data_IF_747886585567
#
_entry.id   IF_747886585567
#
_cell.length_a   1.000
_cell.length_b   1.000
_cell.length_c   1.000
_cell.angle_alpha   90.00
_cell.angle_beta   90.00
_cell.angle_gamma   90.00
#
_symmetry.space_group_name_H-M   'P 1'
#
loop_
_entity.id
_entity.type
_entity.pdbx_description
1 polymer ?
#
# COMPACT_ATOMS: atom_id res chain seq x y z
N UNK A 1 -2.99 -2.48 -22.25
CA UNK A 1 -2.92 -1.23 -21.86
C UNK A 1 -2.90 -1.74 -20.57
N UNK A 2 -1.79 -1.00 -19.51
CA UNK A 2 -1.67 -1.31 -18.12
C UNK A 2 -2.45 -0.73 -17.60
N UNK A 3 -3.22 -1.65 -16.37
CA UNK A 3 -4.30 -0.49 -15.62
C UNK A 3 -3.65 -0.42 -14.03
N UNK A 4 -3.62 1.16 -13.68
CA UNK A 4 -2.91 1.76 -12.52
C UNK A 4 -4.36 1.24 -11.35
N UNK A 5 -4.44 0.03 -10.90
CA UNK A 5 -5.19 -0.09 -9.66
C UNK A 5 -4.82 1.16 -8.51
N UNK A 6 -6.01 2.18 -8.19
CA UNK A 6 -6.03 3.15 -6.92
C UNK A 6 -7.17 2.38 -5.44
N UNK A 7 -6.41 2.41 -4.44
CA UNK A 7 -6.94 1.89 -3.19
C UNK A 7 -7.04 3.59 -2.80
N UNK A 8 -8.25 4.18 -3.02
CA UNK A 8 -9.09 5.07 -1.94
C UNK A 8 -8.15 6.24 -3.33
N UNK A 9 -8.44 7.70 -2.86
CA UNK A 9 -7.87 8.69 -3.30
C UNK A 9 -6.86 9.90 -2.48
N UNK A 10 -6.24 10.32 -3.04
CA UNK A 10 -5.60 11.00 -1.90
C UNK A 10 -5.99 12.62 -0.73
N UNK A 11 -6.58 12.73 -1.25
CA UNK A 11 -8.03 13.39 -1.18
C UNK A 11 -8.05 13.20 0.65
N UNK A 12 -8.40 11.98 0.54
CA UNK A 12 -9.45 11.22 1.96
C UNK A 12 -7.99 11.02 2.53
N UNK A 13 -6.89 10.56 2.34
CA UNK A 13 -5.90 10.45 3.20
C UNK A 13 -5.08 12.22 3.74
N UNK A 14 -5.33 12.95 2.69
CA UNK A 14 -4.74 14.12 3.16
C UNK A 14 -5.32 14.43 4.86
N UNK A 15 -6.94 14.09 4.55
CA UNK A 15 -7.60 14.49 5.36
C UNK A 15 -7.75 13.91 6.93
N UNK A 16 -6.96 12.96 6.51
CA UNK A 16 -6.97 12.36 7.94
C UNK A 16 -7.77 10.71 7.80
N UNK A 17 -8.08 10.38 7.03
CA UNK A 17 -8.58 9.38 6.52
C UNK A 17 -7.61 7.80 6.20
N UNK A 18 -7.08 7.65 7.62
CA UNK A 18 -6.24 6.84 7.62
C UNK A 18 -6.84 5.35 7.71
N UNK A 19 -7.91 4.95 8.24
CA UNK A 19 -8.18 3.45 8.23
C UNK A 19 -8.19 2.48 6.95
N UNK A 20 -7.50 1.10 7.18
CA UNK A 20 -7.67 0.23 6.21
C UNK A 20 -8.71 0.06 5.47
N UNK A 21 -8.47 0.10 3.65
CA UNK A 21 -9.94 -0.48 3.25
C UNK A 21 -9.72 -1.62 2.23
N UNK A 22 -8.36 -2.10 2.13
CA UNK A 22 -8.41 -3.34 1.29
C UNK A 22 -6.99 -4.14 2.33
N UNK A 23 -7.03 -5.60 2.52
CA UNK A 23 -5.92 -6.40 2.72
C UNK A 23 -4.83 -6.17 1.58
N UNK A 24 -3.36 -6.32 2.34
CA UNK A 24 -2.32 -6.95 1.76
C UNK A 24 -2.30 -7.86 1.00
N UNK A 25 -2.87 -8.44 0.61
CA UNK A 25 -3.62 -9.92 0.16
C UNK A 25 -4.61 -9.70 -1.26
N UNK A 26 -5.41 -8.69 -0.74
CA UNK A 26 -6.03 -7.92 -2.10
C UNK A 26 -5.10 -7.17 -3.23
N UNK A 27 -4.45 -6.34 -2.40
CA UNK A 27 -3.76 -5.49 -2.90
C UNK A 27 -2.75 -6.24 -3.72
N UNK A 28 -2.13 -7.44 -3.54
CA UNK A 28 -1.11 -7.79 -4.40
C UNK A 28 -2.09 -8.30 -5.95
N UNK A 29 -3.28 -8.48 -5.66
CA UNK A 29 -4.20 -9.17 -6.97
C UNK A 29 -4.17 -8.34 -7.67
N UNK A 30 -3.82 -7.10 -7.58
CA UNK A 30 -3.77 -5.60 -8.58
C UNK A 30 -2.79 -5.42 -9.41
N UNK A 31 -1.48 -6.36 -9.06
CA UNK A 31 -0.19 -5.55 -9.02
C UNK A 31 0.90 -6.22 -8.78
N UNK A 32 2.20 -6.29 -9.09
CA UNK A 32 3.57 -7.05 -8.58
C UNK A 32 4.24 -5.65 -8.59
N UNK A 33 4.12 -4.18 -8.82
CA UNK A 33 4.75 -3.32 -8.24
C UNK A 33 3.88 -1.98 -8.21
N UNK A 34 4.46 -1.28 -6.86
CA UNK A 34 3.42 -0.38 -6.22
C UNK A 34 3.81 0.16 -5.05
N UNK A 35 3.19 1.34 -4.64
CA UNK A 35 3.53 2.26 -3.44
C UNK A 35 2.54 2.49 -2.47
N UNK A 36 2.21 3.29 -1.43
CA UNK A 36 1.29 3.70 -0.60
C UNK A 36 1.73 3.77 0.59
N UNK A 37 0.72 3.32 1.94
CA UNK A 37 0.88 3.57 3.29
C UNK A 37 -0.15 2.41 3.93
N UNK A 38 0.07 2.12 5.47
CA UNK A 38 -0.25 1.19 5.90
C UNK A 38 -1.44 1.99 6.90
N UNK A 39 -2.50 0.97 7.49
CA UNK A 39 -3.42 1.51 8.27
C UNK A 39 -2.78 2.68 9.08
N UNK A 40 -3.11 3.48 9.95
CA UNK A 40 -3.35 4.42 10.57
C UNK A 40 -1.71 5.23 10.25
N UNK A 41 -1.62 5.39 9.35
CA UNK A 41 -0.42 5.94 8.33
C UNK A 41 0.74 5.46 9.28
N UNK A 42 0.55 4.04 9.46
CA UNK A 42 2.12 3.28 9.67
C UNK A 42 3.32 2.75 8.60
N UNK A 43 3.92 3.87 8.61
CA UNK A 43 5.32 4.09 7.66
C UNK A 43 4.84 3.69 6.14
N UNK A 44 6.04 3.49 5.33
CA UNK A 44 5.38 3.77 4.15
C UNK A 44 5.39 2.26 3.48
N UNK A 45 4.77 2.08 2.15
CA UNK A 45 4.34 0.50 1.69
C UNK A 45 4.99 0.64 0.31
N UNK A 46 6.21 -0.21 0.28
CA UNK A 46 6.67 -0.31 -1.03
C UNK A 46 6.26 -2.17 -1.94
N UNK A 47 5.93 -2.01 -2.67
CA UNK A 47 5.76 -3.21 -3.47
C UNK A 47 6.84 -3.45 -4.30
N UNK A 48 7.34 -4.73 -4.59
CA UNK A 48 8.37 -5.01 -5.56
C UNK A 48 8.10 -6.55 -5.54
N UNK A 49 8.17 -6.98 -6.86
CA UNK A 49 8.07 -8.64 -7.71
C UNK A 49 6.75 -9.19 -6.67
N UNK A 50 6.00 -8.03 -6.18
CA UNK A 50 5.05 -8.70 -5.70
C UNK A 50 5.04 -9.07 -3.89
N UNK A 51 6.16 -8.62 -3.76
CA UNK A 51 6.42 -8.87 -2.43
C UNK A 51 6.06 -7.16 -1.74
N UNK A 52 5.66 -7.27 -0.90
CA UNK A 52 5.15 -6.00 0.33
C UNK A 52 6.19 -5.67 1.42
N UNK A 53 6.39 -4.26 1.57
CA UNK A 53 7.68 -3.58 3.07
C UNK A 53 7.17 -2.65 3.14
N UNK A 54 7.36 -2.53 4.80
CA UNK A 54 7.03 -1.41 4.86
C UNK A 54 8.19 -0.94 5.54
N UNK A 55 8.78 0.34 5.18
CA UNK A 55 9.29 1.44 6.04
C UNK A 55 9.12 1.95 7.00
N UNK A 56 9.85 1.90 8.39
CA UNK A 56 8.85 2.38 9.51
C UNK A 56 9.55 3.92 9.96
N UNK A 57 8.86 4.68 10.80
CA UNK A 57 9.58 5.74 11.36
C UNK A 57 10.80 6.10 11.70
N UNK A 58 11.26 4.67 11.79
CA UNK A 58 13.05 4.41 12.55
C UNK A 58 13.75 4.33 11.38
N UNK A 59 13.58 3.92 10.13
CA UNK A 59 13.86 3.41 8.79
C UNK A 59 14.32 1.69 8.67
N UNK A 60 13.51 1.26 9.25
CA UNK A 60 13.38 -0.18 9.23
C UNK A 60 12.85 -0.52 8.44
N UNK A 61 13.11 -1.37 7.92
CA UNK A 61 12.18 -2.26 6.74
C UNK A 61 12.02 -3.63 6.33
N UNK A 62 10.67 -3.79 6.58
CA UNK A 62 10.20 -5.41 6.99
C UNK A 62 9.17 -5.61 6.16
N UNK A 63 9.52 -6.96 6.07
CA UNK A 63 8.22 -7.83 4.91
C UNK A 63 6.69 -7.98 5.23
N UNK A 64 5.64 -7.59 5.16
CA UNK A 64 4.27 -7.25 5.50
C UNK A 64 3.52 -8.38 4.80
N UNK A 65 2.95 -9.36 5.66
CA UNK A 65 1.83 -10.18 5.16
C UNK A 65 1.02 -10.09 5.32
N UNK A 66 0.29 -9.19 6.64
CA UNK A 66 -0.89 -9.07 7.67
C UNK A 66 -0.63 -7.30 7.77
N UNK A 67 -1.64 -7.08 6.84
CA UNK A 67 -2.21 -5.55 7.34
C UNK A 67 -3.04 -4.72 6.12
N UNK A 68 -3.61 -3.81 6.38
CA UNK A 68 -4.55 -3.14 5.60
C UNK A 68 -3.98 -1.88 4.95
N UNK A 69 -4.34 -1.82 3.94
CA UNK A 69 -3.80 -0.60 3.25
C UNK A 69 -5.10 0.34 2.92
N UNK A 70 -5.13 1.83 3.52
CA UNK A 70 -5.66 3.01 3.16
C UNK A 70 -5.65 3.41 1.93
N UNK A 71 -4.30 3.49 1.69
CA UNK A 71 -3.96 4.30 0.31
C UNK A 71 -2.94 3.35 -0.41
N UNK A 72 -2.81 3.26 -1.90
CA UNK A 72 -1.68 2.81 -2.11
C UNK A 72 -1.73 2.89 -3.88
N UNK A 73 -1.37 2.63 -5.06
CA UNK A 73 -1.74 2.54 -6.36
C UNK A 73 -0.48 0.93 -6.67
N UNK A 74 -1.02 0.45 -7.65
CA UNK A 74 -0.82 -1.10 -8.37
C UNK A 74 -0.68 -0.97 -9.53
N UNK A 75 0.71 -1.79 -10.29
CA UNK A 75 0.16 -1.81 -11.43
C UNK A 75 1.13 -3.20 -11.66
N UNK A 76 0.56 -4.29 -12.43
CA UNK A 76 2.06 -5.09 -13.31
C UNK A 76 2.54 -4.40 -14.35
N UNK A 77 3.91 -4.58 -14.20
CA UNK A 77 4.88 -3.86 -15.09
C UNK A 77 6.46 -5.03 -15.16
#
# INVERSE_FOLDING_TARGET
MDELFQVSVLQALSLGDFHGSISVDEFKAHGDMGLGTFNHLNGEMIMVDGVVYRADGEGEVTEVMNDTIPFGNAAFI
#
